data_IF_534623898843
#
_entry.id   IF_534623898843
#
_cell.length_a   1.000
_cell.length_b   1.000
_cell.length_c   1.000
_cell.angle_alpha   90.00
_cell.angle_beta   90.00
_cell.angle_gamma   90.00
#
_symmetry.space_group_name_H-M   'P 1'
#
loop_
_entity.id
_entity.type
_entity.pdbx_description
1 polymer ?
#
# COMPACT_ATOMS: atom_id res chain seq x y z
N UNK A 1 -30.26 -6.93 8.45
CA UNK A 1 -28.86 -7.16 8.39
C UNK A 1 -28.96 -7.87 7.10
N UNK A 2 -28.35 -7.55 5.94
CA UNK A 2 -28.17 -8.70 4.73
C UNK A 2 -27.60 -7.53 3.60
N UNK A 3 -28.06 -6.97 3.03
CA UNK A 3 -27.78 -6.26 2.01
C UNK A 3 -26.37 -5.81 1.55
N UNK A 4 -25.92 -4.82 2.50
CA UNK A 4 -24.46 -4.26 2.49
C UNK A 4 -23.20 -5.38 3.23
N UNK A 5 -23.77 -6.12 3.70
CA UNK A 5 -23.03 -7.63 4.14
C UNK A 5 -22.64 -8.25 2.70
N UNK A 6 -23.78 -8.57 2.27
CA UNK A 6 -23.77 -9.40 0.90
C UNK A 6 -22.72 -8.83 -0.40
N UNK A 7 -23.12 -7.61 -0.20
CA UNK A 7 -22.08 -6.65 -1.31
C UNK A 7 -21.06 -6.89 -0.60
N UNK A 8 -19.92 -6.83 0.75
CA UNK A 8 -19.22 -6.72 1.46
C UNK A 8 -18.33 -7.81 0.81
N UNK A 9 -19.42 -8.95 1.33
CA UNK A 9 -18.92 -10.50 0.75
C UNK A 9 -18.78 -10.83 -0.70
N UNK A 10 -19.15 -10.27 -1.33
CA UNK A 10 -19.06 -10.56 -2.99
C UNK A 10 -17.82 -9.38 -3.35
N UNK A 11 -17.67 -8.20 -2.87
CA UNK A 11 -16.49 -8.04 -2.95
C UNK A 11 -15.57 -8.22 -2.75
N UNK A 12 -15.09 -8.47 -1.26
CA UNK A 12 -13.53 -9.53 -0.54
C UNK A 12 -13.64 -10.98 -1.23
N UNK A 13 -14.55 -11.50 -2.00
CA UNK A 13 -14.30 -12.92 -2.63
C UNK A 13 -13.63 -12.67 -3.85
N UNK A 14 -13.89 -11.45 -4.66
CA UNK A 14 -13.88 -11.34 -5.63
C UNK A 14 -12.05 -10.58 -5.22
N UNK A 15 -11.83 -9.95 -4.40
CA UNK A 15 -10.52 -9.11 -4.62
C UNK A 15 -10.63 -7.63 -4.61
N UNK A 16 -11.79 -7.12 -5.28
CA UNK A 16 -12.26 -6.29 -5.45
C UNK A 16 -12.17 -5.27 -5.18
N UNK A 17 -12.11 -5.26 -3.49
CA UNK A 17 -11.94 -4.65 -2.72
C UNK A 17 -10.53 -4.00 -2.14
N UNK A 18 -9.51 -4.74 -2.58
CA UNK A 18 -8.30 -4.63 -2.33
C UNK A 18 -7.60 -3.40 -4.15
N UNK A 19 -8.88 -3.72 -5.02
CA UNK A 19 -8.42 -2.87 -6.29
C UNK A 19 -9.06 -1.54 -5.88
N UNK A 20 -10.13 -1.47 -5.43
CA UNK A 20 -10.49 0.04 -4.90
C UNK A 20 -9.55 0.76 -4.05
N UNK A 21 -9.12 -0.29 -3.35
CA UNK A 21 -8.11 0.48 -1.92
C UNK A 21 -7.17 0.75 -3.12
N UNK A 22 -6.25 -0.17 -4.00
CA UNK A 22 -5.23 0.66 -4.46
C UNK A 22 -5.20 1.26 -5.14
N UNK A 23 -6.80 1.71 -6.01
CA UNK A 23 -6.83 3.27 -6.69
C UNK A 23 -7.17 4.15 -5.88
N UNK A 24 -7.44 4.20 -4.85
CA UNK A 24 -7.48 5.37 -3.62
C UNK A 24 -6.37 5.62 -3.80
N UNK A 25 -5.46 4.86 -2.93
CA UNK A 25 -3.83 4.75 -3.05
C UNK A 25 -3.11 5.59 -3.79
N UNK A 26 -3.56 4.89 -4.96
CA UNK A 26 -2.97 5.57 -6.43
C UNK A 26 -3.30 7.10 -6.28
N UNK A 27 -4.26 7.50 -5.80
CA UNK A 27 -5.15 9.09 -6.59
C UNK A 27 -4.47 9.60 -5.24
N UNK A 28 -4.18 9.07 -3.97
CA UNK A 28 -2.93 9.71 -2.85
C UNK A 28 -1.74 10.40 -3.69
N UNK A 29 -1.23 9.26 -3.64
CA UNK A 29 0.16 9.15 -4.60
C UNK A 29 0.23 9.88 -5.83
N UNK A 30 -0.50 10.32 -6.58
CA UNK A 30 -0.83 11.47 -7.60
C UNK A 30 -0.77 12.88 -7.01
N UNK A 31 -1.77 13.13 -6.08
CA UNK A 31 -1.56 14.45 -5.80
C UNK A 31 -0.82 14.37 -4.98
N UNK A 32 0.19 13.58 -3.66
CA UNK A 32 1.14 14.04 -2.98
C UNK A 32 2.48 14.37 -3.87
N UNK A 33 2.35 13.89 -5.42
CA UNK A 33 3.91 13.61 -6.36
C UNK A 33 3.28 15.57 -6.57
N UNK A 34 2.38 15.53 -7.11
CA UNK A 34 1.84 17.14 -7.76
C UNK A 34 1.93 17.89 -6.82
N UNK A 35 1.28 18.20 -5.90
CA UNK A 35 1.32 18.91 -4.49
C UNK A 35 2.36 19.11 -3.40
N UNK A 36 3.23 18.49 -3.92
CA UNK A 36 4.69 18.70 -2.71
C UNK A 36 5.56 18.82 -3.43
N UNK A 37 6.38 19.99 -3.12
CA UNK A 37 7.45 20.84 -3.53
C UNK A 37 8.72 20.17 -2.85
N UNK A 38 8.18 19.77 -1.22
CA UNK A 38 9.64 19.47 -0.88
C UNK A 38 10.48 17.66 -1.14
N UNK A 39 11.78 17.76 -1.53
CA UNK A 39 11.90 16.58 -1.98
C UNK A 39 12.32 15.53 -0.94
N UNK A 40 12.63 15.70 0.12
CA UNK A 40 12.73 14.63 0.77
C UNK A 40 11.36 14.28 1.55
N UNK A 41 10.41 15.25 1.56
CA UNK A 41 8.79 14.34 2.46
C UNK A 41 8.17 14.13 1.05
N UNK A 42 8.07 14.30 -0.42
CA UNK A 42 8.00 13.39 -1.35
C UNK A 42 8.45 12.21 -1.52
N UNK A 43 10.04 12.03 -1.65
CA UNK A 43 10.65 10.90 -1.74
C UNK A 43 10.18 9.97 -0.51
N UNK A 44 9.84 10.52 0.71
CA UNK A 44 9.39 9.59 1.60
C UNK A 44 7.52 8.98 1.78
N UNK A 45 6.52 9.87 1.00
CA UNK A 45 6.23 9.36 0.94
C UNK A 45 5.29 8.71 -0.09
N UNK A 46 6.28 8.96 -0.97
CA UNK A 46 6.65 7.92 -2.18
C UNK A 46 6.82 6.65 -1.73
N UNK A 47 7.80 6.50 -1.07
CA UNK A 47 7.98 4.85 -0.25
C UNK A 47 7.11 4.47 0.32
N UNK A 48 6.43 5.28 1.14
CA UNK A 48 5.51 4.69 2.17
C UNK A 48 4.56 4.41 0.94
N UNK A 49 3.79 4.73 -0.10
CA UNK A 49 2.81 5.17 -1.10
C UNK A 49 3.33 3.37 -1.59
N UNK A 50 4.59 3.19 -2.23
CA UNK A 50 4.57 1.74 -2.63
C UNK A 50 5.06 0.42 -1.69
N UNK A 51 5.03 0.76 -0.24
CA UNK A 51 4.67 0.00 0.57
C UNK A 51 3.22 -0.34 0.53
N UNK A 52 2.15 0.60 0.50
CA UNK A 52 0.88 0.20 0.26
C UNK A 52 0.32 -0.27 -0.53
N UNK A 53 1.18 0.44 -1.72
CA UNK A 53 0.81 -0.74 -3.33
C UNK A 53 0.91 -2.11 -2.85
N UNK A 54 2.47 -2.77 -2.36
CA UNK A 54 2.75 -4.03 -2.07
C UNK A 54 2.17 -4.73 -1.26
N UNK A 55 1.17 -4.41 0.06
CA UNK A 55 0.20 -4.64 0.52
C UNK A 55 -0.84 -4.84 0.37
N UNK A 56 -1.42 -3.93 -0.65
CA UNK A 56 -2.49 -4.10 -1.33
C UNK A 56 -2.86 -5.14 -2.43
N UNK A 57 -1.23 -5.34 -3.04
CA UNK A 57 -1.15 -6.27 -3.60
C UNK A 57 -1.03 -7.80 -3.08
N UNK A 58 -0.57 -7.54 -1.82
CA UNK A 58 -0.42 -8.92 -1.07
C UNK A 58 -2.05 -9.41 -0.63
N UNK A 59 -2.69 -8.21 -0.24
CA UNK A 59 -3.96 -8.68 0.02
C UNK A 59 -5.13 -8.94 -0.97
N UNK A 60 -4.73 -8.35 -2.72
CA UNK A 60 -5.28 -9.18 -3.89
C UNK A 60 -5.07 -10.43 -3.76
N UNK A 61 -3.88 -10.82 -3.52
CA UNK A 61 -3.46 -11.90 -3.89
C UNK A 61 -3.72 -12.87 -2.94
N UNK A 62 -4.14 -12.72 -1.48
CA UNK A 62 -4.89 -13.52 -0.20
C UNK A 62 -6.16 -13.96 -0.82
N UNK A 63 -6.71 -13.13 -1.28
CA UNK A 63 -8.22 -12.63 -1.77
C UNK A 63 -8.90 -13.48 -2.53
N UNK A 64 -7.90 -13.58 -3.53
CA UNK A 64 -8.09 -14.11 -5.03
C UNK A 64 -7.51 -15.92 -4.82
N UNK A 65 -6.98 -16.04 -4.14
CA UNK A 65 -6.54 -17.56 -3.22
C UNK A 65 -5.65 -17.97 -4.13
N UNK A 66 -4.60 -17.14 -4.30
CA UNK A 66 -3.34 -17.29 -4.91
C UNK A 66 -2.23 -17.68 -3.76
N UNK A 67 -1.25 -18.73 -4.27
CA UNK A 67 -0.84 -19.48 -3.22
C UNK A 67 0.58 -18.77 -2.46
N UNK A 68 0.58 -19.41 -0.38
CA UNK A 68 1.08 -18.40 -0.18
C UNK A 68 2.71 -17.25 -0.29
N UNK A 69 3.24 -18.73 -1.35
CA UNK A 69 4.44 -17.65 -1.55
C UNK A 69 4.66 -16.41 -2.31
N UNK A 70 3.90 -15.92 -3.01
CA UNK A 70 3.75 -14.64 -3.83
C UNK A 70 3.27 -13.54 -2.72
N UNK A 71 2.29 -13.87 -1.85
CA UNK A 71 1.88 -13.40 -1.06
C UNK A 71 2.66 -12.85 0.25
N UNK A 72 3.94 -13.82 0.07
CA UNK A 72 4.98 -13.71 1.41
C UNK A 72 5.75 -12.58 0.84
N UNK A 73 6.12 -12.90 -0.60
CA UNK A 73 7.09 -11.72 -1.35
C UNK A 73 6.31 -10.21 -1.43
N UNK A 74 5.57 -10.27 -1.53
CA UNK A 74 4.62 -8.97 -1.44
C UNK A 74 4.73 -8.34 -0.02
N UNK A 75 4.49 -9.03 0.65
CA UNK A 75 4.87 -8.47 1.94
C UNK A 75 6.36 -8.55 2.81
N UNK A 76 7.38 -9.06 2.23
CA UNK A 76 8.88 -9.05 2.21
C UNK A 76 9.26 -7.98 1.33
N UNK A 77 8.60 -7.26 0.75
CA UNK A 77 9.07 -6.10 -0.07
C UNK A 77 8.24 -4.96 0.43
N UNK A 78 6.97 -5.02 0.72
CA UNK A 78 6.16 -3.76 1.43
C UNK A 78 6.94 -3.91 2.68
N UNK A 79 7.72 -4.67 3.58
CA UNK A 79 8.47 -4.62 4.65
C UNK A 79 9.62 -3.86 4.57
N UNK A 80 10.04 -4.32 3.69
CA UNK A 80 11.75 -3.25 2.88
C UNK A 80 11.45 -2.03 2.46
N UNK A 81 10.42 -1.61 1.75
CA UNK A 81 10.43 -0.62 1.38
C UNK A 81 9.73 0.69 2.51
N UNK A 82 9.12 0.22 3.85
CA UNK A 82 8.61 0.45 4.74
C UNK A 82 9.86 0.93 5.63
N UNK A 83 11.06 0.29 5.85
CA UNK A 83 11.98 -0.12 6.91
C UNK A 83 13.13 0.75 5.92
N UNK A 84 12.83 1.21 4.83
CA UNK A 84 13.84 1.82 4.50
C UNK A 84 13.55 3.45 4.29
N UNK A 85 11.61 3.27 4.28
CA UNK A 85 11.58 5.16 4.64
C UNK A 85 11.67 5.56 6.17
N UNK A 86 11.51 4.49 6.77
CA UNK A 86 12.04 4.47 8.14
C UNK A 86 13.63 5.36 8.74
N UNK A 87 14.10 4.32 7.87
CA UNK A 87 15.79 4.68 8.20
C UNK A 87 16.07 5.61 7.60
N UNK A 88 15.46 5.91 6.88
CA UNK A 88 15.95 7.59 5.81
C UNK A 88 15.38 8.60 6.57
N UNK A 89 13.78 8.81 7.75
CA UNK A 89 13.50 9.35 8.29
C UNK A 89 14.08 9.87 9.75
N UNK A 90 14.83 8.29 10.29
CA UNK A 90 15.23 8.69 11.12
C UNK A 90 16.85 8.85 10.96
N UNK A 91 17.16 8.84 10.08
CA UNK A 91 18.90 9.32 9.96
C UNK A 91 18.30 11.13 9.69
N UNK A 92 17.47 11.31 8.71
CA UNK A 92 17.25 12.58 8.60
C UNK A 92 17.16 13.94 10.18
N UNK A 93 16.28 13.16 10.85
CA UNK A 93 15.97 13.89 12.17
C UNK A 93 17.21 13.62 13.13
N UNK A 94 17.99 13.03 12.89
CA UNK A 94 19.52 12.91 13.69
C UNK A 94 20.37 14.03 13.25
N UNK A 95 20.23 14.29 12.06
CA UNK A 95 20.82 15.58 11.27
C UNK A 95 20.51 16.83 11.94
N UNK A 96 19.37 17.32 12.61
CA UNK A 96 19.10 18.48 12.93
C UNK A 96 19.19 19.12 14.66
#
# INVERSE_FOLDING_TARGET
>A
MTAALQLLDSLTQSGAIALIALGVLLLELGVIAIAIRKASLRRSLLLNGFSGIALMGALYLALTGKGGVPIALCLAASLAAHLFDLTARLRSSQDG
#
